data_IF_985708397662
#
_entry.id   IF_985708397662
#
_cell.length_a   1.000
_cell.length_b   1.000
_cell.length_c   1.000
_cell.angle_alpha   90.00
_cell.angle_beta   90.00
_cell.angle_gamma   90.00
#
_symmetry.space_group_name_H-M   'P 1'
#
loop_
_entity.id
_entity.type
_entity.pdbx_description
1 polymer ?
#
# COMPACT_ATOMS: atom_id res chain seq x y z
N UNK A 1 17.13 103.01 -8.49
CA UNK A 1 15.28 102.87 -7.92
C UNK A 1 15.05 100.70 -8.00
N UNK A 2 15.53 100.98 -6.83
CA UNK A 2 14.75 99.08 -6.33
C UNK A 2 13.37 99.34 -7.25
N UNK A 3 12.59 98.68 -7.93
CA UNK A 3 11.13 98.46 -7.85
C UNK A 3 10.84 97.31 -6.93
N UNK A 4 10.66 98.11 -5.90
CA UNK A 4 9.63 97.22 -4.55
C UNK A 4 8.55 96.48 -5.13
N UNK A 5 8.64 94.86 -5.70
CA UNK A 5 7.11 94.78 -6.47
C UNK A 5 5.90 94.29 -5.14
N UNK A 6 4.95 94.46 -5.19
CA UNK A 6 4.02 94.14 -3.79
C UNK A 6 4.02 92.65 -3.70
N UNK A 7 3.72 92.63 -1.94
CA UNK A 7 3.70 91.36 -1.46
C UNK A 7 2.63 90.60 -2.27
N UNK A 8 1.64 91.41 -2.82
CA UNK A 8 0.15 90.18 -3.09
C UNK A 8 0.69 89.54 -4.49
N UNK A 9 1.63 90.34 -5.67
CA UNK A 9 2.14 89.33 -6.56
C UNK A 9 2.85 88.45 -6.74
N UNK A 10 4.31 88.69 -5.00
CA UNK A 10 5.01 87.84 -5.57
C UNK A 10 4.64 86.86 -4.51
N UNK A 11 3.33 86.22 -3.78
CA UNK A 11 2.15 85.32 -3.38
C UNK A 11 1.96 84.87 -4.48
N UNK A 12 1.31 85.17 -5.79
CA UNK A 12 0.62 84.85 -6.80
C UNK A 12 1.77 83.69 -7.38
N UNK A 13 2.61 84.54 -7.63
CA UNK A 13 3.76 84.31 -8.71
C UNK A 13 4.30 82.65 -8.17
N UNK A 14 4.60 82.94 -7.10
CA UNK A 14 5.11 81.54 -6.34
C UNK A 14 3.82 80.80 -6.03
N UNK A 15 2.96 81.01 -5.74
CA UNK A 15 1.30 79.61 -6.32
C UNK A 15 1.42 79.73 -7.30
N UNK A 16 1.27 79.71 -8.29
CA UNK A 16 1.50 79.57 -9.87
C UNK A 16 2.94 78.62 -10.28
N UNK A 17 3.93 79.05 -9.43
CA UNK A 17 5.50 78.08 -9.68
C UNK A 17 5.14 76.78 -9.29
N UNK A 18 4.90 76.63 -7.64
CA UNK A 18 4.79 75.57 -6.89
C UNK A 18 3.30 75.00 -7.46
N UNK A 19 2.53 75.22 -8.07
CA UNK A 19 1.37 74.66 -8.79
C UNK A 19 2.23 73.96 -10.20
N UNK A 20 2.63 74.67 -10.95
CA UNK A 20 3.88 73.75 -11.95
C UNK A 20 5.04 73.07 -11.58
N UNK A 21 5.48 73.22 -10.27
CA UNK A 21 6.66 72.39 -9.77
C UNK A 21 5.78 70.84 -9.70
N UNK A 22 4.52 71.06 -8.80
CA UNK A 22 3.75 69.81 -8.54
C UNK A 22 3.11 69.23 -9.64
N UNK A 23 3.01 69.95 -10.97
CA UNK A 23 1.76 69.05 -11.92
C UNK A 23 3.22 68.40 -12.86
N UNK A 24 4.79 69.38 -12.53
CA UNK A 24 6.02 68.35 -13.26
C UNK A 24 6.46 67.26 -12.42
N UNK A 25 6.65 67.05 -11.03
CA UNK A 25 6.26 65.99 -10.00
C UNK A 25 5.42 65.34 -11.02
N UNK A 26 4.25 65.47 -10.68
CA UNK A 26 3.26 64.06 -10.77
C UNK A 26 3.59 63.30 -12.57
N UNK A 27 4.16 64.03 -13.17
CA UNK A 27 4.28 63.70 -14.44
C UNK A 27 5.40 62.59 -14.17
N UNK A 28 7.05 62.93 -13.73
CA UNK A 28 7.64 62.80 -13.43
C UNK A 28 7.64 61.21 -12.66
N UNK A 29 6.55 61.38 -11.35
CA UNK A 29 6.13 59.80 -10.34
C UNK A 29 5.37 59.00 -11.61
N UNK A 30 4.27 59.65 -12.51
CA UNK A 30 3.65 58.90 -13.74
C UNK A 30 4.66 57.97 -14.37
N UNK A 31 5.21 58.66 -14.78
CA UNK A 31 6.73 57.87 -15.49
C UNK A 31 7.48 56.28 -15.28
N UNK A 32 7.82 57.06 -13.80
CA UNK A 32 8.41 55.74 -13.14
C UNK A 32 7.60 54.75 -12.76
N UNK A 33 6.30 55.30 -11.94
CA UNK A 33 5.54 54.07 -11.59
C UNK A 33 5.13 53.28 -13.09
N UNK A 34 4.89 53.94 -14.28
CA UNK A 34 4.77 53.43 -15.57
C UNK A 34 5.78 52.58 -15.79
N UNK A 35 7.18 52.73 -15.53
CA UNK A 35 8.11 51.90 -16.09
C UNK A 35 8.76 50.93 -15.15
N UNK A 36 7.70 51.15 -13.66
CA UNK A 36 8.18 49.85 -12.58
C UNK A 36 6.84 49.35 -12.83
N UNK A 37 5.21 49.60 -13.34
CA UNK A 37 4.35 48.27 -13.79
C UNK A 37 5.04 47.42 -14.62
N UNK A 38 5.54 48.46 -15.70
CA UNK A 38 5.31 47.21 -17.00
C UNK A 38 7.24 46.78 -16.40
N UNK A 39 8.10 46.85 -15.74
CA UNK A 39 9.12 46.06 -15.47
C UNK A 39 8.63 45.03 -14.19
N UNK A 40 7.26 45.52 -13.81
CA UNK A 40 7.35 44.22 -12.63
C UNK A 40 6.37 42.86 -13.59
N UNK A 41 5.76 43.51 -14.97
CA UNK A 41 5.09 42.26 -15.68
C UNK A 41 5.77 41.64 -16.36
N UNK A 42 6.82 42.50 -17.04
CA UNK A 42 7.78 41.34 -17.81
C UNK A 42 8.93 40.27 -17.01
N UNK A 43 8.77 41.05 -15.40
CA UNK A 43 9.95 40.29 -14.27
C UNK A 43 8.91 39.14 -14.08
N UNK A 44 7.36 39.03 -13.78
CA UNK A 44 6.63 38.14 -13.62
C UNK A 44 6.62 37.19 -14.97
N UNK A 45 6.53 37.86 -16.25
CA UNK A 45 6.22 37.01 -17.22
C UNK A 45 7.52 36.26 -17.13
N UNK A 46 8.24 36.62 -17.21
CA UNK A 46 9.75 35.41 -16.76
C UNK A 46 10.12 34.92 -15.95
N UNK A 47 9.78 34.98 -14.92
CA UNK A 47 9.53 33.93 -13.64
C UNK A 47 8.72 32.83 -13.93
N UNK A 48 7.51 32.99 -14.97
CA UNK A 48 6.58 32.35 -15.17
C UNK A 48 7.12 31.53 -16.01
N UNK A 49 7.73 31.49 -17.35
CA UNK A 49 8.75 31.10 -18.36
C UNK A 49 9.66 30.01 -17.78
N UNK A 50 10.17 31.03 -16.50
CA UNK A 50 11.26 29.81 -15.95
C UNK A 50 10.50 28.65 -15.18
N UNK A 51 9.78 28.56 -14.50
CA UNK A 51 9.23 27.90 -13.62
C UNK A 51 8.77 26.88 -14.65
N UNK A 52 7.75 26.99 -15.58
CA UNK A 52 7.10 26.18 -16.55
C UNK A 52 8.69 25.20 -17.38
N UNK A 53 9.71 26.28 -17.51
CA UNK A 53 11.03 25.07 -18.39
C UNK A 53 11.54 24.01 -17.14
N UNK A 54 11.07 24.83 -15.68
CA UNK A 54 12.04 24.00 -14.46
C UNK A 54 11.30 22.95 -14.62
N UNK A 55 9.79 22.72 -14.75
CA UNK A 55 8.47 21.90 -14.23
C UNK A 55 8.82 20.98 -15.62
N UNK A 56 9.30 21.11 -16.60
CA UNK A 56 9.15 20.47 -17.44
C UNK A 56 10.48 19.42 -17.52
N UNK A 57 11.71 20.41 -17.12
CA UNK A 57 13.23 19.61 -16.53
C UNK A 57 12.80 18.03 -15.95
N UNK A 58 12.11 18.85 -14.79
CA UNK A 58 11.24 17.64 -13.72
C UNK A 58 10.47 16.69 -14.39
N UNK A 59 10.08 17.07 -14.80
CA UNK A 59 9.13 15.88 -15.64
C UNK A 59 9.96 15.17 -16.13
N UNK A 60 10.79 15.57 -17.25
CA UNK A 60 11.80 14.25 -17.97
C UNK A 60 12.66 13.72 -17.43
N UNK A 61 13.35 14.51 -15.96
CA UNK A 61 14.14 13.74 -15.21
C UNK A 61 12.98 12.58 -14.30
N UNK A 62 12.11 12.40 -14.17
CA UNK A 62 10.88 11.99 -13.44
C UNK A 62 11.09 10.94 -14.27
N UNK A 63 10.52 10.83 -15.95
CA UNK A 63 10.22 10.23 -16.54
C UNK A 63 11.27 9.05 -17.01
N UNK A 64 12.25 9.70 -17.04
CA UNK A 64 14.11 8.63 -17.34
C UNK A 64 13.95 8.13 -15.89
N UNK A 65 13.99 8.45 -14.49
CA UNK A 65 14.41 7.86 -13.80
C UNK A 65 13.38 6.60 -13.13
N UNK A 66 11.45 6.84 -14.09
CA UNK A 66 11.04 5.73 -13.83
C UNK A 66 11.53 4.80 -15.05
N UNK A 67 11.78 5.27 -16.36
CA UNK A 67 12.11 4.00 -17.60
C UNK A 67 13.47 3.71 -17.08
N UNK A 68 14.23 3.74 -16.29
CA UNK A 68 15.59 3.39 -15.56
C UNK A 68 15.03 2.42 -14.59
N UNK A 69 14.14 2.53 -13.42
CA UNK A 69 13.80 1.61 -12.42
C UNK A 69 12.80 0.64 -13.03
N UNK A 70 12.31 1.39 -14.46
CA UNK A 70 11.44 -0.35 -14.89
C UNK A 70 12.53 -0.89 -15.85
N UNK A 71 13.75 -0.47 -16.43
CA UNK A 71 14.63 -1.08 -16.89
C UNK A 71 15.69 -2.41 -15.96
N UNK A 72 15.44 -1.69 -14.58
CA UNK A 72 16.03 -2.60 -13.25
C UNK A 72 15.55 -3.36 -13.20
N UNK A 73 14.21 -3.57 -12.77
CA UNK A 73 13.24 -4.46 -12.41
C UNK A 73 13.23 -5.28 -13.30
N UNK A 74 13.54 -5.21 -14.61
CA UNK A 74 14.06 -6.46 -15.89
C UNK A 74 15.38 -7.18 -14.96
N UNK A 75 15.00 -7.77 -13.32
CA UNK A 75 14.98 -9.12 -13.50
C UNK A 75 14.76 -10.05 -14.85
N UNK A 76 15.23 -10.99 -15.20
CA UNK A 76 14.56 -11.70 -16.88
C UNK A 76 12.98 -11.91 -16.16
N UNK A 77 12.41 -12.31 -14.95
CA UNK A 77 11.42 -13.07 -14.82
C UNK A 77 10.19 -11.89 -14.59
N UNK A 78 9.09 -11.99 -15.39
CA UNK A 78 7.89 -11.68 -15.31
C UNK A 78 7.29 -11.50 -14.17
N UNK A 79 6.88 -10.29 -13.75
CA UNK A 79 5.75 -9.88 -12.29
C UNK A 79 4.63 -10.96 -12.14
N UNK A 80 4.12 -12.07 -13.57
CA UNK A 80 3.97 -13.15 -13.26
C UNK A 80 4.17 -14.17 -12.73
N UNK A 81 5.43 -14.46 -13.59
CA UNK A 81 6.48 -15.79 -13.05
C UNK A 81 6.59 -15.36 -11.70
N UNK A 82 7.03 -14.45 -10.77
CA UNK A 82 7.47 -14.11 -9.72
C UNK A 82 6.20 -14.44 -9.14
N UNK A 83 5.00 -14.14 -8.81
CA UNK A 83 3.61 -14.67 -7.98
C UNK A 83 3.48 -15.98 -8.54
N UNK A 84 2.85 -16.09 -9.38
CA UNK A 84 3.27 -17.61 -9.87
C UNK A 84 4.17 -18.60 -9.16
N UNK A 85 5.49 -18.22 -9.15
CA UNK A 85 6.66 -19.23 -8.28
C UNK A 85 6.39 -19.06 -6.74
N UNK A 86 5.90 -18.05 -6.19
CA UNK A 86 5.43 -17.97 -4.97
C UNK A 86 4.52 -18.57 -4.08
N UNK A 87 3.56 -19.05 -4.93
CA UNK A 87 2.30 -19.67 -4.85
C UNK A 87 2.57 -21.27 -4.75
N UNK A 88 3.16 -21.76 -6.51
CA UNK A 88 4.04 -22.62 -6.13
C UNK A 88 4.81 -23.44 -5.47
N UNK A 89 5.67 -22.47 -4.79
CA UNK A 89 6.76 -23.11 -3.70
C UNK A 89 5.63 -22.67 -2.50
N UNK A 90 4.47 -22.59 -1.80
CA UNK A 90 3.92 -22.09 -1.09
C UNK A 90 3.00 -23.46 -1.18
N UNK A 91 2.43 -24.16 -2.21
CA UNK A 91 1.59 -24.97 -2.61
C UNK A 91 2.69 -26.34 -2.37
N UNK A 92 3.82 -25.97 -3.22
CA UNK A 92 4.63 -27.75 -2.82
C UNK A 92 5.32 -28.10 -1.36
N UNK A 93 5.38 -26.87 -0.60
CA UNK A 93 5.95 -26.57 1.02
C UNK A 93 4.60 -27.01 1.67
N UNK A 94 3.12 -26.85 1.34
CA UNK A 94 2.55 -27.68 2.45
C UNK A 94 2.08 -28.84 1.96
N UNK A 95 2.44 -29.36 0.75
CA UNK A 95 2.25 -31.09 0.69
C UNK A 95 3.65 -31.58 0.65
N UNK A 96 5.14 -31.26 0.75
CA UNK A 96 6.45 -31.39 1.48
C UNK A 96 6.94 -30.38 1.90
N UNK A 97 8.31 -29.61 2.13
CA UNK A 97 8.41 -30.81 3.19
C UNK A 97 7.63 -30.07 4.90
N UNK A 98 7.05 -29.41 4.72
CA UNK A 98 6.21 -28.75 5.88
C UNK A 98 5.26 -29.57 6.83
N UNK A 99 5.11 -30.81 6.88
CA UNK A 99 4.29 -32.03 7.10
C UNK A 99 4.86 -32.52 8.52
N UNK A 100 6.08 -31.87 9.52
CA UNK A 100 6.65 -32.05 10.38
C UNK A 100 5.62 -31.54 11.69
N UNK A 101 6.23 -32.30 13.12
CA UNK A 101 5.63 -31.99 14.36
C UNK A 101 5.18 -30.97 14.93
N UNK A 102 6.33 -29.93 14.60
CA UNK A 102 6.56 -29.07 15.14
C UNK A 102 6.98 -27.74 14.28
N UNK A 103 6.79 -26.52 14.01
CA UNK A 103 7.49 -25.69 13.46
C UNK A 103 9.05 -25.05 13.40
N UNK A 104 9.35 -26.03 14.90
CA UNK A 104 11.33 -25.70 14.99
C UNK A 104 11.63 -26.87 13.62
N UNK A 105 11.42 -27.78 14.06
CA UNK A 105 11.71 -29.07 13.20
C UNK A 105 11.27 -28.46 11.80
N UNK A 106 10.54 -28.08 11.61
CA UNK A 106 10.23 -27.61 9.88
C UNK A 106 11.51 -26.77 9.89
N UNK A 107 11.50 -25.62 10.63
CA UNK A 107 12.69 -24.29 10.43
C UNK A 107 14.15 -25.25 10.55
N UNK A 108 14.53 -26.14 10.92
CA UNK A 108 15.89 -26.95 11.05
C UNK A 108 15.85 -27.33 9.85
N UNK A 109 14.81 -27.91 9.20
CA UNK A 109 15.10 -28.51 7.99
C UNK A 109 15.55 -28.21 6.70
N UNK A 110 16.55 -28.56 6.51
CA UNK A 110 17.60 -28.04 5.36
C UNK A 110 16.63 -27.38 4.20
N UNK A 111 16.06 -28.06 3.33
CA UNK A 111 15.07 -27.70 1.86
C UNK A 111 14.29 -26.87 2.62
N UNK A 112 13.45 -26.91 4.04
CA UNK A 112 12.74 -25.65 4.27
C UNK A 112 12.98 -24.19 4.53
N UNK A 113 14.67 -24.13 4.89
CA UNK A 113 15.25 -23.46 5.09
C UNK A 113 15.34 -22.26 4.24
N UNK A 114 15.99 -23.55 2.90
CA UNK A 114 16.03 -22.54 1.19
C UNK A 114 14.42 -22.20 0.89
N UNK A 115 13.66 -23.01 1.02
CA UNK A 115 12.15 -22.16 0.57
C UNK A 115 12.01 -21.49 1.13
N UNK A 116 12.33 -20.92 2.60
CA UNK A 116 11.75 -20.21 3.68
C UNK A 116 12.40 -18.64 2.82
N UNK A 117 14.08 -19.41 3.32
CA UNK A 117 14.78 -17.95 2.36
C UNK A 117 14.38 -16.98 0.98
N UNK A 118 14.30 -18.22 0.31
CA UNK A 118 13.64 -17.79 -1.03
C UNK A 118 12.43 -16.87 -0.92
N UNK A 119 11.09 -17.34 -0.21
CA UNK A 119 9.67 -16.65 0.44
C UNK A 119 10.18 -15.50 0.95
N UNK A 120 11.20 -15.36 1.86
CA UNK A 120 11.65 -14.06 2.31
C UNK A 120 12.14 -12.87 1.60
N UNK A 121 13.04 -13.43 0.48
CA UNK A 121 13.53 -12.76 -0.41
C UNK A 121 12.27 -12.25 -1.51
N UNK A 122 11.37 -12.87 -1.35
CA UNK A 122 10.17 -12.44 -2.40
C UNK A 122 9.34 -11.68 -1.53
N UNK A 123 9.22 -11.62 -0.39
CA UNK A 123 8.38 -10.72 0.54
C UNK A 123 8.77 -8.79 0.90
N UNK A 124 8.16 -8.35 0.53
CA UNK A 124 8.67 -6.78 1.52
C UNK A 124 8.55 -7.08 2.60
N UNK A 125 9.29 -6.15 3.58
CA UNK A 125 10.02 -5.91 4.76
C UNK A 125 8.24 -5.79 5.63
N UNK A 126 7.50 -5.15 5.04
CA UNK A 126 6.24 -4.68 5.69
C UNK A 126 4.95 -5.48 4.71
N UNK A 127 5.24 -6.70 4.03
CA UNK A 127 4.40 -7.21 3.79
C UNK A 127 3.39 -7.75 4.79
N UNK A 128 1.55 -7.74 4.45
CA UNK A 128 0.79 -7.92 5.49
C UNK A 128 -0.03 -8.96 4.73
N UNK A 129 -0.54 -10.01 5.55
CA UNK A 129 -1.35 -10.72 5.71
C UNK A 129 -2.74 -10.47 6.66
N UNK A 130 -4.23 -9.63 6.52
CA UNK A 130 -5.06 -9.26 7.22
C UNK A 130 -4.16 -8.23 8.50
N UNK A 131 -4.97 -8.49 9.41
CA UNK A 131 -3.91 -7.84 10.49
C UNK A 131 -2.44 -8.43 10.66
N UNK A 132 -1.73 -9.14 10.11
CA UNK A 132 -0.24 -9.53 10.26
C UNK A 132 0.02 -8.73 9.61
N UNK A 133 1.24 -8.29 10.15
CA UNK A 133 2.73 -7.37 9.44
C UNK A 133 3.69 -7.95 9.57
N UNK A 134 4.68 -7.70 8.61
CA UNK A 134 6.02 -8.37 8.36
C UNK A 134 6.09 -9.61 8.05
N UNK A 135 7.79 -9.82 6.88
CA UNK A 135 7.63 -10.52 6.77
C UNK A 135 7.69 -12.46 7.77
N UNK A 136 8.11 -12.06 8.81
CA UNK A 136 8.85 -12.87 9.79
C UNK A 136 7.00 -13.56 10.23
N UNK A 137 6.04 -12.62 11.16
CA UNK A 137 4.93 -13.24 11.34
C UNK A 137 4.43 -13.35 10.07
N UNK A 138 3.96 -13.64 8.79
CA UNK A 138 3.62 -14.15 7.68
C UNK A 138 4.29 -15.86 7.56
N UNK A 139 5.41 -15.75 7.80
CA UNK A 139 6.30 -17.17 7.17
C UNK A 139 5.71 -17.78 8.50
N UNK A 140 5.63 -17.16 9.80
CA UNK A 140 5.20 -18.06 11.04
C UNK A 140 3.55 -18.63 10.90
N UNK A 141 2.77 -17.93 10.22
CA UNK A 141 1.77 -18.43 10.30
C UNK A 141 0.80 -19.17 8.93
N UNK A 142 2.04 -18.71 8.18
CA UNK A 142 2.34 -20.51 7.10
C UNK A 142 2.27 -21.69 7.18
N UNK A 143 3.78 -21.73 8.42
CA UNK A 143 3.82 -22.99 8.98
C UNK A 143 2.68 -22.99 9.67
N UNK A 144 1.92 -22.70 10.75
CA UNK A 144 1.28 -22.67 11.59
C UNK A 144 -0.12 -23.11 11.07
N UNK A 145 -0.47 -22.73 10.01
CA UNK A 145 -0.85 -23.29 8.96
C UNK A 145 -0.91 -25.01 8.93
N UNK A 146 0.39 -25.14 8.95
CA UNK A 146 0.86 -26.78 8.17
C UNK A 146 1.06 -27.43 9.56
N UNK A 147 1.32 -27.31 10.22
CA UNK A 147 1.46 -27.89 11.62
C UNK A 147 0.45 -28.00 12.00
N UNK A 148 -0.94 -26.96 12.30
CA UNK A 148 -2.40 -27.29 13.19
C UNK A 148 -3.19 -28.01 12.04
N UNK A 149 -3.17 -27.60 10.78
CA UNK A 149 -4.14 -28.06 10.23
C UNK A 149 -3.63 -29.90 8.93
N UNK A 150 -4.84 -30.23 8.92
CA UNK A 150 -4.34 -31.84 7.92
C UNK A 150 -3.53 -31.62 7.05
N UNK A 151 -4.33 -31.43 5.63
CA UNK A 151 -3.70 -31.39 4.35
C UNK A 151 -4.33 -29.79 4.12
N UNK A 152 -3.81 -28.94 4.42
CA UNK A 152 -3.15 -27.25 3.48
C UNK A 152 -3.37 -27.76 2.05
N UNK A 153 -4.30 -27.04 1.52
CA UNK A 153 -4.20 -27.15 -0.44
C UNK A 153 -4.13 -25.64 -0.77
N UNK A 154 -3.27 -25.14 -1.32
CA UNK A 154 -3.09 -23.66 -2.12
C UNK A 154 -3.32 -23.93 -3.07
N UNK A 155 -4.45 -23.40 -4.00
CA UNK A 155 -4.30 -23.16 -5.61
C UNK A 155 -4.61 -21.88 -5.85
N UNK A 156 -4.02 -21.20 -6.52
CA UNK A 156 -3.56 -19.80 -7.50
C UNK A 156 -4.85 -20.09 -8.33
N UNK A 157 -5.68 -19.14 -8.67
CA UNK A 157 -6.71 -19.23 -9.26
C UNK A 157 -6.74 -18.25 -10.53
N UNK A 158 -6.05 -17.13 -10.54
CA UNK A 158 -5.60 -15.62 -11.62
C UNK A 158 -4.92 -14.99 -10.87
N UNK A 159 -3.75 -14.40 -11.88
CA UNK A 159 -2.93 -13.04 -11.78
C UNK A 159 -3.57 -12.32 -12.67
N UNK A 160 -3.87 -11.03 -12.06
CA UNK A 160 -4.03 -9.82 -12.76
C UNK A 160 -3.32 -8.74 -12.57
N UNK A 161 -2.89 -7.94 -13.21
CA UNK A 161 -2.26 -6.35 -13.00
C UNK A 161 -3.44 -5.60 -12.92
N UNK A 162 -3.39 -5.13 -11.51
CA UNK A 162 -4.32 -3.97 -11.67
C UNK A 162 -4.09 -2.42 -11.82
N UNK A 163 -2.33 -2.33 -11.84
CA UNK A 163 -2.12 -1.20 -11.99
C UNK A 163 -0.35 -1.15 -12.90
N UNK A 164 0.16 -0.73 -13.08
CA UNK A 164 1.99 -0.27 -13.74
C UNK A 164 2.44 -0.98 -12.43
N UNK A 165 2.88 -2.06 -12.69
CA UNK A 165 4.12 -2.77 -11.48
C UNK A 165 3.27 -3.12 -10.18
N UNK A 166 1.96 -3.31 -9.74
CA UNK A 166 0.81 -3.98 -9.02
C UNK A 166 0.25 -4.63 -9.74
N UNK A 167 0.16 -5.98 -9.07
CA UNK A 167 -0.12 -7.61 -9.02
C UNK A 167 -1.32 -7.58 -8.36
N UNK A 168 -2.40 -8.36 -8.66
CA UNK A 168 -3.37 -9.13 -7.66
C UNK A 168 -3.22 -10.73 -8.26
N UNK A 169 -3.44 -11.29 -7.10
CA UNK A 169 -3.68 -12.92 -7.20
C UNK A 169 -4.69 -13.02 -6.50
N UNK A 170 -5.66 -13.67 -6.84
CA UNK A 170 -6.95 -14.95 -6.24
C UNK A 170 -6.15 -15.80 -6.53
N UNK A 171 -6.48 -16.88 -4.90
CA UNK A 171 -6.04 -18.11 -4.95
C UNK A 171 -7.01 -18.53 -3.51
N UNK A 172 -7.18 -19.67 -3.54
CA UNK A 172 -8.14 -20.88 -2.41
C UNK A 172 -7.37 -21.54 -1.65
N UNK A 173 -7.32 -20.98 -0.27
CA UNK A 173 -6.87 -22.07 0.32
C UNK A 173 -7.70 -22.54 1.30
N UNK A 174 -7.36 -24.28 0.72
CA UNK A 174 -8.85 -25.09 1.52
C UNK A 174 -7.42 -25.85 3.10
N UNK A 175 -8.50 -25.97 3.97
CA UNK A 175 -7.67 -26.52 5.21
C UNK A 175 -8.35 -27.27 6.19
N UNK A 176 -8.20 -28.75 6.28
CA UNK A 176 -8.67 -29.24 7.36
C UNK A 176 -8.90 -29.33 8.73
N UNK A 177 -9.59 -29.32 9.51
CA UNK A 177 -9.53 -29.33 10.70
C UNK A 177 -9.95 -30.93 11.01
N UNK A 178 -9.17 -30.94 11.90
CA UNK A 178 -9.18 -32.08 12.69
C UNK A 178 -9.19 -32.38 14.47
N UNK A 179 -9.28 -33.25 14.85
CA UNK A 179 -9.24 -33.12 16.53
C UNK A 179 -8.10 -32.63 17.25
N UNK A 180 -7.11 -32.67 16.72
CA UNK A 180 -5.99 -31.84 16.64
C UNK A 180 -5.53 -30.59 16.59
N UNK A 181 -6.50 -29.81 15.29
CA UNK A 181 -6.69 -28.93 15.36
C UNK A 181 -7.36 -28.31 16.25
N UNK A 182 -8.32 -28.74 16.88
CA UNK A 182 -9.17 -28.06 17.63
C UNK A 182 -8.62 -28.09 19.22
N UNK A 183 -8.11 -28.91 19.64
CA UNK A 183 -7.68 -29.15 20.84
C UNK A 183 -6.28 -27.97 20.96
N UNK A 184 -5.59 -28.24 20.03
CA UNK A 184 -4.70 -26.39 19.89
C UNK A 184 -4.75 -25.71 19.47
N UNK A 185 -4.97 -25.46 18.49
CA UNK A 185 -5.84 -23.87 17.61
C UNK A 185 -7.03 -23.46 18.83
N UNK A 186 -7.72 -23.90 18.78
CA UNK A 186 -9.51 -24.00 19.34
C UNK A 186 -9.84 -24.72 20.66
N UNK A 187 -8.86 -24.17 22.02
CA UNK A 187 -8.82 -25.36 22.92
C UNK A 187 -10.47 -24.88 22.88
N UNK A 188 -10.97 -23.91 23.47
CA UNK A 188 -12.11 -23.27 23.58
C UNK A 188 -13.42 -23.88 23.00
N UNK A 189 -13.57 -24.42 21.97
CA UNK A 189 -14.59 -25.08 21.14
C UNK A 189 -14.47 -26.69 21.90
N UNK A 190 -13.76 -26.93 22.82
CA UNK A 190 -13.68 -28.82 22.96
C UNK A 190 -14.22 -28.12 24.83
N UNK A 191 -13.70 -27.20 25.57
CA UNK A 191 -14.42 -27.22 26.91
C UNK A 191 -16.32 -27.20 26.35
N UNK A 192 -16.53 -26.51 25.89
CA UNK A 192 -18.03 -26.37 25.21
C UNK A 192 -18.55 -27.85 25.43
N UNK A 193 -18.00 -28.99 24.98
CA UNK A 193 -18.12 -30.23 25.10
C UNK A 193 -18.53 -31.01 26.94
N UNK A 194 -17.49 -30.65 26.97
CA UNK A 194 -17.30 -31.10 28.35
C UNK A 194 -18.19 -30.22 29.57
N UNK A 195 -18.68 -29.19 29.25
CA UNK A 195 -19.77 -28.54 30.15
C UNK A 195 -21.34 -28.80 29.69
N UNK A 196 -21.55 -29.37 28.86
CA UNK A 196 -23.04 -30.43 28.22
C UNK A 196 -23.22 -31.72 29.02
N UNK A 197 -22.00 -32.43 29.29
CA UNK A 197 -21.75 -33.56 29.96
C UNK A 197 -22.52 -33.71 31.52
N UNK A 198 -23.62 -32.99 32.19
CA UNK A 198 -24.48 -33.43 32.75
C UNK A 198 -25.88 -33.40 32.26
N UNK A 199 -26.18 -34.45 32.27
CA UNK A 199 -27.06 -35.30 31.55
C UNK A 199 -27.10 -36.32 30.99
N UNK A 200 -27.99 -37.84 31.82
CA UNK A 200 -28.17 -38.97 31.20
C UNK A 200 -26.64 -39.39 30.55
N UNK A 201 -26.45 -40.46 31.25
CA UNK A 201 -26.10 -42.04 31.19
C UNK A 201 -27.44 -42.54 30.98
N UNK A 202 -27.64 -42.55 29.75
CA UNK A 202 -28.35 -43.83 28.55
C UNK A 202 -27.24 -44.55 27.41
N UNK A 203 -26.26 -45.60 28.20
CA UNK A 203 -25.74 -46.58 27.29
C UNK A 203 -26.55 -46.73 25.95
N UNK A 204 -25.59 -46.34 24.36
CA UNK A 204 -25.33 -47.47 23.38
C UNK A 204 -24.67 -47.47 22.77
N UNK A 205 -23.73 -48.81 22.91
CA UNK A 205 -22.82 -49.64 22.13
C UNK A 205 -23.90 -49.75 20.74
N UNK A 206 -23.52 -49.47 20.06
CA UNK A 206 -23.41 -49.95 18.17
C UNK A 206 -24.00 -48.73 17.72
N UNK A 207 -22.67 -48.33 17.19
CA UNK A 207 -22.53 -47.55 16.06
C UNK A 207 -21.10 -47.18 15.63
N UNK A 208 -20.42 -48.18 15.25
CA UNK A 208 -19.41 -48.49 14.35
C UNK A 208 -19.51 -49.19 13.04
N UNK A 209 -19.32 -48.68 12.21
CA UNK A 209 -19.69 -48.95 10.88
C UNK A 209 -21.18 -48.51 10.17
N UNK A 210 -21.21 -47.52 9.75
CA UNK A 210 -21.86 -47.31 8.55
C UNK A 210 -21.85 -45.65 8.90
N UNK A 211 -21.81 -45.22 7.33
CA UNK A 211 -21.96 -43.55 7.23
C UNK A 211 -20.65 -42.83 6.79
N UNK A 212 -20.02 -43.44 5.00
CA UNK A 212 -19.53 -42.31 4.16
C UNK A 212 -20.64 -41.88 3.84
N UNK A 213 -21.30 -40.79 4.33
CA UNK A 213 -22.20 -39.43 3.63
C UNK A 213 -21.55 -38.53 3.22
N UNK A 214 -21.29 -38.36 2.07
CA UNK A 214 -20.94 -36.82 1.68
C UNK A 214 -22.23 -35.50 2.45
N UNK A 215 -21.88 -35.12 3.40
CA UNK A 215 -22.21 -34.11 4.08
C UNK A 215 -22.07 -32.61 3.24
N UNK A 216 -22.90 -32.70 2.43
CA UNK A 216 -23.06 -31.04 1.54
C UNK A 216 -23.85 -30.14 2.52
N UNK A 217 -23.11 -30.04 3.91
CA UNK A 217 -23.28 -29.19 4.87
C UNK A 217 -23.53 -27.57 4.47
N UNK A 218 -24.79 -27.13 3.79
CA UNK A 218 -25.15 -25.68 3.53
C UNK A 218 -25.50 -25.28 4.74
N UNK A 219 -24.39 -24.63 5.52
CA UNK A 219 -24.71 -23.57 6.93
C UNK A 219 -25.03 -22.01 6.12
N UNK A 220 -26.35 -21.84 5.94
CA UNK A 220 -27.09 -20.58 6.10
C UNK A 220 -27.16 -19.98 7.76
N UNK A 221 -26.47 -19.52 7.78
CA UNK A 221 -26.64 -18.32 8.95
C UNK A 221 -26.14 -18.03 9.77
N UNK A 222 -24.55 -17.33 9.56
CA UNK A 222 -23.80 -16.16 9.89
C UNK A 222 -22.98 -15.52 9.27
N UNK A 223 -23.82 -14.10 8.95
CA UNK A 223 -22.69 -13.18 7.88
C UNK A 223 -22.00 -12.90 8.21
N UNK A 224 -20.71 -13.86 8.35
CA UNK A 224 -19.66 -12.86 8.86
C UNK A 224 -19.04 -13.23 6.71
N UNK A 225 -19.29 -11.56 6.30
CA UNK A 225 -18.38 -11.39 5.13
C UNK A 225 -17.00 -11.14 5.67
N UNK A 226 -16.31 -12.47 5.19
CA UNK A 226 -14.81 -12.32 5.32
C UNK A 226 -14.97 -11.72 4.04
N UNK A 227 -14.79 -10.33 3.96
CA UNK A 227 -14.55 -9.85 2.46
C UNK A 227 -12.75 -9.72 2.96
N UNK A 228 -12.49 -11.18 1.85
CA UNK A 228 -11.38 -10.87 1.51
C UNK A 228 -11.01 -9.99 0.28
N UNK A 229 -11.50 -8.69 0.83
CA UNK A 229 -11.14 -7.34 -0.15
C UNK A 229 -10.24 -5.99 0.18
N UNK A 230 -8.91 -6.85 0.58
CA UNK A 230 -8.08 -4.90 -0.07
C UNK A 230 -7.23 -5.19 -0.37
N UNK A 231 -6.90 -5.23 -1.72
CA UNK A 231 -5.64 -4.98 -2.63
C UNK A 231 -4.36 -4.41 -1.37
N UNK A 232 -3.52 -5.30 -1.82
CA UNK A 232 -2.22 -5.19 -1.14
C UNK A 232 -1.82 -3.93 -2.07
N UNK A 233 -2.08 -2.56 -1.36
CA UNK A 233 -1.32 -1.55 -1.20
C UNK A 233 0.39 -2.03 -1.31
N UNK A 234 0.58 -2.36 -2.17
CA UNK A 234 2.10 -2.16 -2.04
C UNK A 234 3.37 -0.92 -2.11
N UNK A 235 3.35 -0.38 -1.68
CA UNK A 235 3.77 1.63 -1.67
C UNK A 235 5.06 1.35 -2.41
#
# INVERSE_FOLDING_TARGET
MELLTSPAKLKETNKRKREEDNKFRRREQCRANQARYRDKQRNAQLQLERSVEQLHKELETLKRRYRDLASRERSNQSPWSVVAEVFRLLETSFRSPWRMSSTQEMKNHSETRQILAILERSFAHDAAMGELQGVDALMEQLLLFSQFFGKPHLKLQRIESVAFGVMAARAKLSLTVTEFTLRHAFPHLEETRSRSACGDKHRLDDAFAAGVGQSQGRIEGARTRSSFVRVCHWW
#
